data_IF_970380383699
#
_entry.id   IF_970380383699
#
_cell.length_a   1.000
_cell.length_b   1.000
_cell.length_c   1.000
_cell.angle_alpha   90.00
_cell.angle_beta   90.00
_cell.angle_gamma   90.00
#
_symmetry.space_group_name_H-M   'P 1'
#
loop_
_entity.id
_entity.type
_entity.pdbx_description
1 polymer ?
#
# COMPACT_ATOMS: atom_id res chain seq x y z
N UNK A 1 40.01 18.61 0.37
CA UNK A 1 39.59 19.97 0.17
C UNK A 1 39.40 20.28 -0.89
N UNK A 2 37.86 20.94 -0.89
CA UNK A 2 37.31 21.24 -2.49
C UNK A 2 37.89 22.91 -2.54
N UNK A 3 38.46 22.86 -3.96
CA UNK A 3 39.43 24.02 -4.24
C UNK A 3 38.59 25.18 -4.65
N UNK A 4 38.17 25.86 -3.60
CA UNK A 4 37.35 27.15 -3.73
C UNK A 4 37.98 27.71 -4.80
N UNK A 5 37.01 27.77 -5.96
CA UNK A 5 37.90 28.58 -7.17
C UNK A 5 37.55 29.92 -7.13
N UNK A 6 38.36 30.62 -7.52
CA UNK A 6 38.31 32.29 -7.25
C UNK A 6 36.90 32.56 -7.94
N UNK A 7 36.39 33.32 -7.25
CA UNK A 7 35.28 34.04 -7.95
C UNK A 7 35.17 34.97 -8.73
N UNK A 8 34.70 34.09 -10.43
CA UNK A 8 34.86 35.18 -11.26
C UNK A 8 33.87 36.25 -11.13
N UNK A 9 34.76 37.44 -11.60
CA UNK A 9 33.52 38.71 -11.43
C UNK A 9 32.72 39.13 -12.54
N UNK A 10 32.50 38.53 -13.56
CA UNK A 10 31.79 37.96 -14.75
C UNK A 10 30.35 37.18 -13.38
N UNK A 11 30.71 36.10 -12.68
CA UNK A 11 29.95 35.29 -12.29
C UNK A 11 29.15 35.98 -11.18
N UNK A 12 29.91 36.76 -10.28
CA UNK A 12 29.05 37.69 -9.80
C UNK A 12 28.42 38.73 -10.09
N UNK A 13 28.46 39.50 -11.13
CA UNK A 13 27.53 40.69 -11.37
C UNK A 13 26.17 39.68 -12.18
N UNK A 14 26.71 38.75 -12.88
CA UNK A 14 25.50 37.87 -13.31
C UNK A 14 24.87 37.50 -12.10
N UNK A 15 25.08 36.73 -11.18
CA UNK A 15 24.15 36.07 -9.47
C UNK A 15 23.55 37.71 -9.53
N UNK A 16 24.11 39.12 -9.12
CA UNK A 16 23.70 40.02 -8.68
C UNK A 16 22.60 40.88 -9.67
N UNK A 17 22.61 40.18 -10.94
CA UNK A 17 21.29 40.66 -11.77
C UNK A 17 20.58 40.16 -11.63
N UNK A 18 20.51 38.63 -11.21
CA UNK A 18 19.38 37.94 -11.20
C UNK A 18 18.84 37.90 -9.41
N UNK A 19 19.92 38.37 -8.69
CA UNK A 19 19.16 38.69 -7.34
C UNK A 19 18.10 39.88 -7.39
N UNK A 20 19.06 40.92 -8.39
CA UNK A 20 18.21 42.10 -8.32
C UNK A 20 16.86 42.11 -9.67
N UNK A 21 16.94 41.46 -10.29
CA UNK A 21 15.58 40.28 -11.00
C UNK A 21 14.53 40.16 -10.32
N UNK A 22 14.96 38.75 -8.98
CA UNK A 22 13.99 38.26 -8.54
C UNK A 22 13.72 37.26 -8.75
N UNK A 23 15.02 36.68 -10.11
CA UNK A 23 14.50 35.03 -10.20
C UNK A 23 15.33 34.29 -9.11
N UNK A 24 16.01 34.60 -8.19
CA UNK A 24 16.56 34.09 -7.00
C UNK A 24 15.32 33.63 -5.82
N UNK A 25 14.75 34.54 -5.85
CA UNK A 25 13.33 34.86 -4.70
C UNK A 25 12.46 33.73 -5.31
N UNK A 26 12.22 33.99 -6.82
CA UNK A 26 11.07 33.13 -7.32
C UNK A 26 11.58 31.56 -7.77
N UNK A 27 12.51 31.24 -7.86
CA UNK A 27 13.41 29.99 -7.44
C UNK A 27 13.11 29.28 -6.45
N UNK A 28 13.49 30.27 -5.34
CA UNK A 28 13.25 30.15 -4.10
C UNK A 28 12.20 29.36 -3.37
N UNK A 29 10.89 30.68 -3.93
CA UNK A 29 9.93 29.83 -3.70
C UNK A 29 8.94 28.54 -4.29
N UNK A 30 9.62 28.56 -5.48
CA UNK A 30 9.10 27.13 -6.29
C UNK A 30 9.97 26.18 -5.44
N UNK A 31 11.03 26.39 -5.20
CA UNK A 31 11.81 25.21 -4.33
C UNK A 31 11.14 24.76 -3.31
N UNK A 32 10.67 25.86 -2.34
CA UNK A 32 9.80 25.62 -1.10
C UNK A 32 8.33 24.79 -1.61
N UNK A 33 8.10 25.33 -2.73
CA UNK A 33 6.49 24.49 -2.68
C UNK A 33 6.74 23.08 -3.46
N UNK A 34 7.57 22.79 -3.76
CA UNK A 34 7.66 21.94 -4.07
C UNK A 34 8.41 20.56 -3.08
N UNK A 35 9.22 21.15 -2.24
CA UNK A 35 9.59 20.68 -0.81
C UNK A 35 8.27 20.23 0.39
N UNK A 36 7.46 21.42 0.52
CA UNK A 36 6.12 21.21 0.95
C UNK A 36 5.52 20.43 0.48
N UNK A 37 5.02 20.04 -0.82
CA UNK A 37 3.77 19.12 -2.05
C UNK A 37 4.55 17.80 -1.45
N UNK A 38 6.04 17.85 -1.77
CA UNK A 38 6.93 16.58 -1.68
C UNK A 38 6.78 16.03 0.17
N UNK A 39 6.54 16.93 1.21
CA UNK A 39 6.42 16.44 2.32
C UNK A 39 5.17 15.73 2.49
N UNK A 40 4.24 16.67 1.91
CA UNK A 40 2.77 16.30 2.55
C UNK A 40 2.34 14.64 1.61
N UNK A 41 3.38 14.49 0.17
CA UNK A 41 2.80 13.32 -0.22
C UNK A 41 3.28 12.45 0.65
N UNK A 42 4.68 12.53 1.08
CA UNK A 42 5.30 11.81 1.83
C UNK A 42 4.20 11.49 3.19
N UNK A 43 4.20 12.06 3.62
CA UNK A 43 3.19 12.64 4.95
C UNK A 43 1.74 11.32 4.72
N UNK A 44 0.96 12.11 3.60
CA UNK A 44 -0.24 11.16 2.79
C UNK A 44 -0.19 10.01 3.05
N UNK A 45 1.12 9.53 2.08
CA UNK A 45 1.40 8.11 1.52
C UNK A 45 2.02 7.33 3.02
N UNK A 46 2.20 7.80 4.09
CA UNK A 46 3.43 6.88 4.89
C UNK A 46 2.13 6.90 6.17
N UNK A 47 1.43 7.81 6.20
CA UNK A 47 -0.24 7.96 7.22
C UNK A 47 -1.15 7.01 6.49
N UNK A 48 -1.31 6.90 5.56
CA UNK A 48 -2.34 6.11 5.18
C UNK A 48 -2.01 4.50 5.30
N UNK A 49 -0.80 4.62 5.80
CA UNK A 49 -0.08 2.76 6.16
C UNK A 49 -0.81 2.33 7.10
N UNK A 50 -1.48 2.86 7.92
CA UNK A 50 -2.58 3.20 9.19
C UNK A 50 -3.88 2.46 8.66
N UNK A 51 -4.21 2.71 7.49
CA UNK A 51 -5.76 2.25 7.14
C UNK A 51 -5.15 0.80 6.51
N UNK A 52 -3.96 1.21 5.27
CA UNK A 52 -3.49 0.00 4.87
C UNK A 52 -3.23 -1.15 6.15
N UNK A 53 -2.95 -1.24 6.92
CA UNK A 53 -2.52 -2.55 8.40
C UNK A 53 -3.90 -2.76 8.89
N UNK A 54 -4.98 -1.47 8.71
CA UNK A 54 -6.18 -2.06 9.83
C UNK A 54 -6.99 -2.95 8.40
N UNK A 55 -6.97 -2.41 7.38
CA UNK A 55 -7.57 -3.76 6.31
C UNK A 55 -6.73 -5.08 5.86
N UNK A 56 -5.31 -4.99 6.28
CA UNK A 56 -4.33 -6.02 6.21
C UNK A 56 -5.01 -6.92 7.08
N UNK A 57 -5.54 -6.33 8.43
CA UNK A 57 -5.58 -7.44 9.50
C UNK A 57 -7.10 -7.79 9.81
N UNK A 58 -7.49 -6.74 9.10
CA UNK A 58 -9.55 -7.47 8.93
C UNK A 58 -9.72 -8.39 7.86
N UNK A 59 -8.74 -8.44 6.72
CA UNK A 59 -8.88 -9.44 5.55
C UNK A 59 -7.79 -10.85 6.56
N UNK A 60 -7.17 -10.53 7.54
CA UNK A 60 -6.55 -11.50 7.78
C UNK A 60 -7.76 -12.43 8.36
N UNK A 61 -8.19 -11.69 9.38
CA UNK A 61 -9.45 -12.17 10.16
C UNK A 61 -10.55 -12.99 9.41
N UNK A 62 -10.84 -12.36 8.20
CA UNK A 62 -11.59 -13.01 7.38
C UNK A 62 -11.17 -14.20 6.49
N UNK A 63 -10.50 -14.01 6.76
CA UNK A 63 -9.54 -15.21 5.59
C UNK A 63 -9.36 -16.81 7.17
N UNK A 64 -9.21 -16.56 8.36
CA UNK A 64 -9.10 -17.23 9.79
C UNK A 64 -10.77 -17.79 9.28
N UNK A 65 -11.44 -17.10 9.81
CA UNK A 65 -12.80 -17.03 9.91
C UNK A 65 -13.72 -18.14 8.82
N UNK A 66 -12.96 -17.64 7.77
CA UNK A 66 -13.91 -18.42 6.54
C UNK A 66 -13.16 -19.57 6.51
N UNK A 67 -11.85 -20.26 6.75
CA UNK A 67 -11.01 -21.30 6.84
C UNK A 67 -11.34 -22.02 8.05
N UNK A 68 -12.14 -21.54 8.98
CA UNK A 68 -12.40 -22.53 10.26
C UNK A 68 -14.23 -22.86 9.51
N UNK A 69 -15.05 -21.90 9.26
CA UNK A 69 -15.74 -22.43 8.64
C UNK A 69 -15.94 -23.42 7.23
N UNK A 70 -15.03 -23.45 6.61
CA UNK A 70 -14.98 -24.95 5.42
C UNK A 70 -15.08 -25.55 6.45
N UNK A 71 -13.67 -25.80 7.47
CA UNK A 71 -13.61 -27.09 7.83
C UNK A 71 -14.79 -27.16 8.73
N UNK A 72 -15.85 -26.79 8.91
CA UNK A 72 -16.86 -27.12 9.70
C UNK A 72 -17.67 -28.00 8.68
N UNK A 73 -18.18 -27.38 7.51
CA UNK A 73 -18.83 -27.32 6.74
C UNK A 73 -18.40 -28.96 5.95
N UNK A 74 -17.05 -29.18 5.60
CA UNK A 74 -16.40 -30.18 5.59
C UNK A 74 -16.53 -31.72 6.62
N UNK A 75 -16.62 -31.04 7.49
CA UNK A 75 -16.83 -32.01 8.49
C UNK A 75 -18.35 -32.89 9.06
N UNK A 76 -19.26 -31.36 8.56
CA UNK A 76 -20.51 -31.80 8.93
C UNK A 76 -20.76 -32.56 7.38
N UNK A 77 -20.39 -32.38 6.34
CA UNK A 77 -20.41 -33.40 5.15
C UNK A 77 -20.30 -34.29 4.89
N UNK A 78 -19.06 -34.97 5.59
CA UNK A 78 -18.55 -36.39 6.07
C UNK A 78 -19.57 -37.13 6.75
N UNK A 79 -19.91 -36.20 7.88
CA UNK A 79 -20.86 -37.03 8.85
C UNK A 79 -22.41 -36.73 7.70
N UNK A 80 -23.00 -36.03 7.04
CA UNK A 80 -23.79 -36.44 6.42
C UNK A 80 -24.09 -37.22 5.81
N UNK A 81 -22.92 -37.46 4.65
CA UNK A 81 -22.44 -38.60 3.79
C UNK A 81 -22.11 -39.92 4.30
N UNK A 82 -21.57 -39.62 5.64
CA UNK A 82 -21.88 -40.81 6.17
C UNK A 82 -22.93 -41.49 6.65
N UNK A 83 -23.92 -40.53 6.67
CA UNK A 83 -25.25 -40.73 7.10
C UNK A 83 -25.94 -41.26 6.38
N UNK A 84 -26.15 -40.88 5.32
CA UNK A 84 -26.57 -41.29 4.32
C UNK A 84 -26.07 -42.58 3.58
N UNK A 85 -24.63 -42.81 3.49
CA UNK A 85 -24.49 -44.29 2.88
C UNK A 85 -24.99 -45.24 3.90
N UNK A 86 -25.58 -45.20 5.05
CA UNK A 86 -26.16 -45.93 6.12
C UNK A 86 -27.72 -46.22 5.62
N UNK A 87 -28.02 -45.31 4.93
CA UNK A 87 -29.79 -45.10 4.31
C UNK A 87 -29.64 -45.69 3.02
N UNK A 88 -28.70 -45.49 2.39
CA UNK A 88 -28.64 -46.04 1.00
C UNK A 88 -27.64 -46.84 1.11
N UNK A 89 -27.70 -48.33 1.97
CA UNK A 89 -26.48 -48.97 1.06
C UNK A 89 -26.94 -49.14 -0.60
N UNK A 90 -26.40 -49.69 -1.74
CA UNK A 90 -26.39 -49.74 -2.59
C UNK A 90 -27.91 -50.68 -3.29
N UNK A 91 -28.90 -50.44 -2.70
CA UNK A 91 -30.45 -51.38 -3.46
C UNK A 91 -30.68 -50.26 -4.65
N UNK A 92 -30.26 -49.57 -5.02
CA UNK A 92 -30.51 -49.14 -6.79
C UNK A 92 -29.90 -49.48 -7.76
N UNK A 93 -29.08 -51.12 -7.51
CA UNK A 93 -28.80 -51.32 -8.73
C UNK A 93 -29.46 -52.31 -9.33
N UNK A 94 -30.21 -52.43 -9.86
CA UNK A 94 -31.27 -53.53 -10.62
C UNK A 94 -31.41 -54.63 -10.22
N UNK A 95 -33.03 -54.62 -9.67
CA UNK A 95 -33.43 -55.73 -9.77
C UNK A 95 -34.35 -55.74 -10.91
N UNK A 96 -33.94 -57.31 -11.50
CA UNK A 96 -35.00 -57.48 -12.83
C UNK A 96 -34.67 -56.82 -14.44
#
# INVERSE_FOLDING_TARGET
MAHYRTPDPKREHFRRYLEKAGVVDSLTSEVDSLTNSFSRFVKQHLNSGGQAITDTEALQQEVIDLRQRCAQLADENKDLKSRLQRYEPEDGATAD
#
